data_IF_917088733919
#
_entry.id   IF_917088733919
#
_cell.length_a   1.000
_cell.length_b   1.000
_cell.length_c   1.000
_cell.angle_alpha   90.00
_cell.angle_beta   90.00
_cell.angle_gamma   90.00
#
_symmetry.space_group_name_H-M   'P 1'
#
loop_
_entity.id
_entity.type
_entity.pdbx_description
1 polymer ?
#
# COMPACT_ATOMS: atom_id res chain seq x y z
N UNK A 1 -20.27 -27.17 -11.95
CA UNK A 1 -20.17 -26.20 -11.88
C UNK A 1 -18.77 -25.36 -10.92
N UNK A 2 -17.99 -24.46 -11.78
CA UNK A 2 -16.51 -24.23 -11.50
C UNK A 2 -16.90 -22.72 -10.76
N UNK A 3 -16.55 -22.60 -9.46
CA UNK A 3 -16.44 -21.35 -8.88
C UNK A 3 -15.43 -20.59 -9.08
N UNK A 4 -15.23 -19.91 -10.33
CA UNK A 4 -13.63 -18.80 -10.43
C UNK A 4 -14.44 -17.61 -10.30
N UNK A 5 -12.94 -16.91 -9.14
CA UNK A 5 -12.84 -15.77 -8.64
C UNK A 5 -12.83 -14.83 -9.74
N UNK A 6 -14.14 -13.88 -10.23
CA UNK A 6 -13.75 -13.21 -11.02
C UNK A 6 -13.36 -11.45 -10.88
N UNK A 7 -13.45 -11.48 -9.45
CA UNK A 7 -12.75 -10.19 -9.03
C UNK A 7 -12.49 -10.45 -7.31
N UNK A 8 -11.77 -9.27 -6.88
CA UNK A 8 -11.92 -9.35 -5.61
C UNK A 8 -11.93 -7.88 -5.18
N UNK A 9 -12.91 -7.68 -4.37
CA UNK A 9 -13.42 -6.47 -3.75
C UNK A 9 -12.97 -6.25 -2.46
N UNK A 10 -11.94 -4.88 -2.53
CA UNK A 10 -11.67 -4.18 -1.28
C UNK A 10 -11.95 -2.82 -1.49
N UNK A 11 -11.89 -2.20 -0.27
CA UNK A 11 -11.86 -0.67 -0.23
C UNK A 11 -11.49 0.12 -1.34
N UNK A 12 -10.10 -0.09 -1.42
CA UNK A 12 -9.27 0.45 -2.62
C UNK A 12 -10.08 0.47 -3.86
N UNK A 13 -10.66 -1.16 -4.22
CA UNK A 13 -10.69 -1.81 -5.56
C UNK A 13 -12.34 -1.62 -5.73
N UNK A 14 -13.15 -0.72 -5.09
CA UNK A 14 -14.34 -0.53 -5.37
C UNK A 14 -14.71 0.22 -6.17
N UNK A 15 -14.45 0.09 -7.51
CA UNK A 15 -15.31 1.08 -8.53
C UNK A 15 -16.11 1.93 -8.37
N UNK A 16 -17.07 1.43 -7.77
CA UNK A 16 -18.25 1.64 -7.51
C UNK A 16 -18.45 2.87 -6.44
N UNK A 17 -17.26 3.39 -5.63
CA UNK A 17 -17.28 4.21 -4.60
C UNK A 17 -16.43 5.41 -5.40
N UNK A 18 -16.16 5.16 -6.80
CA UNK A 18 -15.70 6.92 -7.34
C UNK A 18 -16.46 8.09 -6.97
N UNK A 19 -17.16 8.01 -6.01
CA UNK A 19 -18.14 9.41 -5.85
C UNK A 19 -17.64 10.61 -4.65
N UNK A 20 -16.37 10.34 -4.58
CA UNK A 20 -16.07 11.48 -3.68
C UNK A 20 -14.83 12.36 -4.16
N UNK A 21 -14.49 13.04 -3.62
CA UNK A 21 -13.74 14.21 -4.40
C UNK A 21 -11.78 13.98 -3.66
N UNK A 22 -12.07 12.88 -3.11
CA UNK A 22 -11.21 12.26 -2.33
C UNK A 22 -10.07 11.33 -2.85
N UNK A 23 -8.79 11.67 -3.25
CA UNK A 23 -8.05 10.25 -4.01
C UNK A 23 -8.34 8.94 -3.72
N UNK A 24 -8.25 8.24 -4.40
CA UNK A 24 -8.59 6.62 -4.48
C UNK A 24 -7.20 6.08 -4.80
N UNK A 25 -6.19 6.65 -3.80
CA UNK A 25 -4.87 5.63 -3.57
C UNK A 25 -4.78 4.43 -3.40
N UNK A 26 -4.51 3.40 -3.75
CA UNK A 26 -3.74 2.00 -3.37
C UNK A 26 -2.56 2.35 -3.24
N UNK A 27 -2.30 2.56 -1.84
CA UNK A 27 -1.09 2.46 -1.76
C UNK A 27 -0.30 0.69 -1.31
N UNK A 28 1.12 0.51 -1.63
CA UNK A 28 1.73 -0.24 -1.09
C UNK A 28 3.58 -0.03 -0.50
N UNK A 29 3.68 -0.99 0.68
CA UNK A 29 4.91 -1.19 1.32
C UNK A 29 5.50 -2.34 1.31
N UNK A 30 6.86 -2.11 1.27
CA UNK A 30 7.53 -3.17 1.70
C UNK A 30 8.98 -2.90 2.14
N UNK A 31 9.60 -3.80 3.38
CA UNK A 31 11.28 -3.23 3.45
C UNK A 31 11.90 -4.91 3.14
N UNK A 32 12.81 -4.73 2.33
CA UNK A 32 13.50 -5.71 1.84
C UNK A 32 15.26 -5.42 1.96
N UNK A 33 16.21 -6.26 2.67
CA UNK A 33 17.28 -5.88 3.00
C UNK A 33 17.97 -4.47 3.43
N UNK A 34 16.79 -3.69 4.55
CA UNK A 34 16.83 -2.20 4.71
C UNK A 34 16.85 -1.31 3.63
N UNK A 35 16.53 -1.63 2.83
CA UNK A 35 15.61 -0.97 1.94
C UNK A 35 14.04 -0.39 1.97
N UNK A 36 13.23 0.22 2.37
CA UNK A 36 11.72 0.60 1.68
C UNK A 36 11.18 0.69 1.07
N UNK A 37 10.74 0.21 0.29
CA UNK A 37 9.92 0.31 -0.99
C UNK A 37 8.10 0.83 -0.67
N UNK A 38 7.54 1.81 -1.96
CA UNK A 38 6.73 2.48 -1.41
C UNK A 38 6.25 2.89 -3.17
N UNK A 39 4.66 2.07 -2.82
CA UNK A 39 4.11 2.16 -4.41
C UNK A 39 2.88 2.84 -4.29
N UNK A 40 2.48 4.08 -5.06
CA UNK A 40 0.88 4.08 -4.80
C UNK A 40 0.42 4.16 -6.26
N UNK A 41 -0.70 4.02 -6.63
CA UNK A 41 -1.78 3.42 -8.02
C UNK A 41 -2.91 4.50 -7.92
N UNK A 42 -3.27 5.42 -8.37
CA UNK A 42 -4.48 5.85 -8.78
C UNK A 42 -5.25 5.23 -9.33
N UNK A 43 -6.63 4.59 -8.32
CA UNK A 43 -7.33 3.00 -9.71
C UNK A 43 -8.16 4.15 -10.56
N UNK A 44 -8.11 5.56 -10.46
CA UNK A 44 -9.06 6.34 -11.49
C UNK A 44 -8.62 6.32 -12.47
N UNK A 45 -7.24 7.13 -12.32
CA UNK A 45 -6.86 7.41 -13.63
C UNK A 45 -5.64 6.70 -13.96
N UNK A 46 -4.98 5.53 -13.79
CA UNK A 46 -3.73 4.71 -13.64
C UNK A 46 -2.77 5.25 -13.31
N UNK A 47 -2.61 6.11 -13.03
CA UNK A 47 -1.65 6.65 -12.41
C UNK A 47 -0.64 5.95 -11.38
N UNK A 48 0.54 5.70 -11.87
CA UNK A 48 1.03 4.64 -11.15
C UNK A 48 2.72 5.56 -10.60
N UNK A 49 2.82 5.23 -9.26
CA UNK A 49 4.43 5.97 -9.15
C UNK A 49 5.03 4.82 -7.89
N UNK A 50 6.27 4.71 -7.95
CA UNK A 50 7.01 4.01 -7.20
C UNK A 50 8.18 4.57 -6.51
N UNK A 51 8.92 4.46 -5.05
CA UNK A 51 10.26 4.70 -4.61
C UNK A 51 11.00 4.01 -3.80
N UNK A 52 12.18 3.79 -3.36
CA UNK A 52 12.61 3.35 -2.47
C UNK A 52 13.45 4.29 -1.92
N UNK A 53 13.33 3.84 -0.52
CA UNK A 53 14.61 4.91 0.58
C UNK A 53 15.12 4.12 1.44
N UNK A 54 16.18 4.61 1.87
CA UNK A 54 17.58 3.71 2.30
C UNK A 54 18.37 4.72 3.48
N UNK A 55 18.67 3.82 4.45
CA UNK A 55 19.11 4.15 5.75
C UNK A 55 18.55 4.51 6.76
N UNK A 56 18.75 5.31 7.72
CA UNK A 56 17.57 5.87 8.96
C UNK A 56 16.43 6.47 9.01
N UNK A 57 16.44 7.21 8.07
CA UNK A 57 15.32 8.23 7.40
C UNK A 57 14.23 7.26 6.79
N UNK A 58 14.76 6.29 5.91
CA UNK A 58 13.72 5.37 5.36
C UNK A 58 12.23 5.66 6.09
N UNK A 59 11.90 5.17 7.31
CA UNK A 59 10.76 5.00 7.80
C UNK A 59 9.61 6.59 8.00
N UNK A 60 10.92 7.69 7.87
CA UNK A 60 10.29 8.74 7.97
C UNK A 60 9.78 9.27 6.98
N UNK A 61 10.62 8.94 5.60
CA UNK A 61 10.01 9.17 4.55
C UNK A 61 9.25 8.51 3.84
N UNK A 62 9.59 7.40 4.07
CA UNK A 62 7.79 6.48 3.77
C UNK A 62 6.50 7.30 4.26
N UNK A 63 6.41 7.64 5.97
CA UNK A 63 5.79 7.81 6.28
C UNK A 63 5.07 9.61 6.03
N UNK A 64 6.04 10.44 5.04
CA UNK A 64 5.66 11.62 4.67
C UNK A 64 4.72 11.62 3.50
N UNK A 65 5.56 10.65 2.63
CA UNK A 65 4.82 9.89 1.43
C UNK A 65 3.32 9.37 1.62
N UNK A 66 2.74 8.52 2.72
CA UNK A 66 1.54 8.55 3.50
C UNK A 66 0.58 9.22 3.58
N UNK A 67 1.12 10.27 4.51
CA UNK A 67 0.35 11.90 4.70
C UNK A 67 -0.10 12.68 3.36
N UNK A 68 1.36 12.82 2.12
CA UNK A 68 0.77 13.57 1.60
C UNK A 68 -0.44 13.01 -0.03
N UNK A 69 0.06 11.40 0.12
CA UNK A 69 -1.22 11.02 -0.49
C UNK A 69 -2.44 10.23 -0.15
N UNK A 70 -2.46 10.19 1.29
CA UNK A 70 -3.88 9.96 1.95
C UNK A 70 -4.29 8.59 1.51
N UNK A 71 -3.79 7.82 1.21
CA UNK A 71 -4.61 6.38 0.23
C UNK A 71 -5.71 5.99 1.12
N UNK A 72 -6.27 5.48 0.26
CA UNK A 72 -7.77 4.57 0.92
C UNK A 72 -7.36 3.39 1.53
N UNK A 73 -6.20 2.45 0.74
CA UNK A 73 -6.00 1.32 1.22
C UNK A 73 -4.53 1.31 1.14
N UNK A 74 -3.61 0.88 2.40
CA UNK A 74 -2.42 0.36 2.13
C UNK A 74 -2.08 -1.17 2.27
N UNK A 75 -1.84 -1.74 1.16
CA UNK A 75 -1.37 -2.93 1.33
C UNK A 75 0.64 -3.35 1.99
N UNK A 76 0.45 -4.34 2.53
CA UNK A 76 2.17 -4.65 2.89
C UNK A 76 2.29 -5.92 3.38
N UNK A 77 3.34 -6.41 3.36
CA UNK A 77 3.82 -8.08 4.05
C UNK A 77 3.28 -8.21 5.46
N UNK A 78 2.21 -9.15 5.67
CA UNK A 78 1.90 -9.67 7.01
C UNK A 78 2.76 -9.21 7.79
N UNK A 79 4.33 -9.72 8.13
CA UNK A 79 5.21 -9.90 9.22
C UNK A 79 5.92 -8.90 8.98
N UNK A 80 5.63 -7.83 8.37
CA UNK A 80 6.79 -6.40 7.86
C UNK A 80 6.69 -6.02 9.72
N UNK A 81 7.93 -5.72 10.17
CA UNK A 81 8.31 -4.63 11.27
C UNK A 81 7.61 -3.33 11.20
N UNK A 82 7.54 -3.10 9.87
CA UNK A 82 7.20 -1.41 9.79
C UNK A 82 6.06 -1.04 10.53
N UNK A 83 4.99 -1.76 10.94
CA UNK A 83 4.00 -1.61 12.11
C UNK A 83 3.44 -2.51 12.74
N UNK A 84 4.71 -2.28 13.92
CA UNK A 84 4.43 -2.90 15.24
C UNK A 84 3.08 -2.34 16.18
N UNK A 85 2.51 -0.77 15.11
CA UNK A 85 1.44 -0.44 15.42
C UNK A 85 0.94 0.77 14.28
N UNK A 86 0.82 0.29 13.65
CA UNK A 86 0.08 0.73 12.10
C UNK A 86 -1.02 2.14 12.50
N UNK A 87 -2.18 2.19 13.60
CA UNK A 87 -2.94 2.94 14.19
C UNK A 87 -2.81 3.70 15.21
N UNK A 88 -1.42 3.76 15.86
CA UNK A 88 -1.20 4.55 16.67
C UNK A 88 0.76 5.62 16.18
N UNK A 89 1.09 5.25 15.15
CA UNK A 89 2.37 5.94 14.87
C UNK A 89 2.09 6.81 13.70
N UNK A 90 1.14 6.38 12.98
CA UNK A 90 0.17 7.96 12.15
C UNK A 90 -0.17 8.30 13.58
N UNK A 91 -0.29 9.99 13.17
CA UNK A 91 -0.97 10.54 14.73
C UNK A 91 -2.05 10.76 14.39
N UNK A 92 -2.93 10.02 15.32
CA UNK A 92 -4.60 9.97 15.82
C UNK A 92 -4.86 10.46 14.57
N UNK A 93 -5.49 9.62 13.81
CA UNK A 93 -6.34 9.72 12.50
C UNK A 93 -5.97 9.39 11.21
N UNK A 94 -5.42 8.23 10.75
CA UNK A 94 -4.86 7.83 9.89
C UNK A 94 -6.27 6.89 9.57
N UNK A 95 -7.12 7.73 8.49
CA UNK A 95 -8.84 6.71 7.55
C UNK A 95 -8.16 6.39 6.56
N UNK A 96 -7.15 5.00 6.82
CA UNK A 96 -7.17 4.16 5.48
C UNK A 96 -7.18 2.54 5.95
N UNK A 97 -7.64 2.22 5.04
CA UNK A 97 -8.17 0.62 5.35
C UNK A 97 -7.01 -0.13 4.99
N UNK A 98 -6.41 -1.15 6.06
CA UNK A 98 -5.16 -1.87 6.01
C UNK A 98 -5.25 -3.27 5.42
N UNK A 99 -4.66 -3.89 4.64
CA UNK A 99 -5.10 -4.87 4.04
C UNK A 99 -3.53 -5.72 4.00
N UNK A 100 -3.11 -6.42 5.01
CA UNK A 100 -1.63 -7.21 5.14
C UNK A 100 -1.86 -8.46 4.50
N UNK A 101 -0.92 -8.60 3.47
CA UNK A 101 -0.35 -9.73 2.70
C UNK A 101 0.08 -10.74 2.96
N UNK A 102 0.14 -11.67 2.03
CA UNK A 102 0.97 -12.93 2.90
C UNK A 102 2.63 -12.41 2.39
N UNK A 103 3.48 -12.41 2.66
CA UNK A 103 5.06 -12.16 2.57
C UNK A 103 5.75 -12.60 1.39
N UNK A 104 5.42 -13.61 0.89
CA UNK A 104 5.73 -14.19 -0.77
C UNK A 104 5.32 -13.58 -1.59
N UNK A 105 3.97 -12.51 -1.60
CA UNK A 105 3.53 -12.20 -2.43
C UNK A 105 4.65 -10.89 -3.01
N UNK A 106 5.78 -10.39 -1.40
CA UNK A 106 6.93 -9.35 -1.95
C UNK A 106 7.76 -9.57 -2.48
N UNK A 107 8.01 -11.05 -2.47
CA UNK A 107 9.30 -11.37 -3.08
C UNK A 107 9.63 -10.94 -4.06
N UNK A 108 11.34 -11.10 -4.08
CA UNK A 108 11.62 -10.75 -6.04
C UNK A 108 11.48 -11.22 -6.75
N UNK A 109 11.15 -12.82 -6.65
CA UNK A 109 10.42 -13.70 -7.58
C UNK A 109 9.05 -13.49 -8.09
N UNK A 110 8.33 -12.82 -7.63
CA UNK A 110 6.88 -12.43 -7.73
C UNK A 110 6.97 -11.04 -8.21
N UNK A 111 8.11 -10.23 -8.46
CA UNK A 111 8.24 -8.98 -8.96
C UNK A 111 8.32 -9.01 -10.82
N UNK A 112 7.43 -8.64 -10.84
CA UNK A 112 7.38 -9.01 -12.49
C UNK A 112 8.30 -8.09 -12.88
N UNK A 113 9.60 -8.16 -13.99
CA UNK A 113 10.49 -7.16 -14.30
C UNK A 113 9.88 -6.58 -15.51
N UNK A 114 10.07 -4.82 -15.33
CA UNK A 114 9.37 -3.91 -16.56
C UNK A 114 10.06 -4.13 -18.05
#
# INVERSE_FOLDING_TARGET
VRREVTRVVTPGTAADALNSEENNFLAALAEINGAAGFAALDLSTGEFRATEFQGPEAARRVAEELAQLRPRELIYPSAAPLFENPGKNGGMGAEWAETPLEDWIFSPQHAIPL
#
